data_IF_656772994156
#
_entry.id   IF_656772994156
#
_cell.length_a   1.000
_cell.length_b   1.000
_cell.length_c   1.000
_cell.angle_alpha   90.00
_cell.angle_beta   90.00
_cell.angle_gamma   90.00
#
_symmetry.space_group_name_H-M   'P 1'
#
loop_
_entity.id
_entity.type
_entity.pdbx_description
1 polymer ?
#
# COMPACT_ATOMS: atom_id res chain seq x y z
N UNK A 1 4.99 -22.78 12.59
CA UNK A 1 4.79 -22.37 11.19
C UNK A 1 4.02 -20.92 11.24
N UNK A 2 2.89 -20.54 11.93
CA UNK A 2 1.96 -19.55 11.59
C UNK A 2 2.46 -18.17 11.65
N UNK A 3 3.65 -18.11 12.85
CA UNK A 3 4.41 -17.45 13.16
C UNK A 3 5.35 -16.07 12.68
N UNK A 4 5.56 -17.09 11.61
CA UNK A 4 6.73 -16.84 10.68
C UNK A 4 5.90 -16.89 9.18
N UNK A 5 5.18 -17.02 8.85
CA UNK A 5 4.20 -16.70 7.52
C UNK A 5 3.50 -15.26 8.02
N UNK A 6 3.20 -14.77 9.45
CA UNK A 6 2.62 -13.97 9.25
C UNK A 6 3.62 -12.80 9.54
N UNK A 7 5.30 -12.85 10.50
CA UNK A 7 5.86 -11.85 9.99
C UNK A 7 6.18 -11.50 8.49
N UNK A 8 6.15 -12.36 7.55
CA UNK A 8 6.66 -12.09 6.13
C UNK A 8 5.11 -11.44 5.44
N UNK A 9 4.24 -11.50 6.13
CA UNK A 9 2.94 -11.08 5.93
C UNK A 9 3.47 -9.40 5.91
N UNK A 10 3.54 -9.46 7.42
CA UNK A 10 3.78 -7.83 8.16
C UNK A 10 5.09 -7.08 7.24
N UNK A 11 5.76 -7.96 7.18
CA UNK A 11 7.66 -7.46 6.14
C UNK A 11 6.92 -6.99 5.44
N UNK A 12 6.02 -7.57 4.02
CA UNK A 12 5.63 -7.28 2.84
C UNK A 12 4.93 -5.95 2.73
N UNK A 13 3.83 -6.24 3.49
CA UNK A 13 3.28 -4.93 4.05
C UNK A 13 3.71 -3.54 4.26
N UNK A 14 4.87 -3.90 5.14
CA UNK A 14 5.80 -2.27 5.72
C UNK A 14 6.66 -2.17 4.26
N UNK A 15 6.86 -3.02 3.80
CA UNK A 15 7.92 -3.03 3.02
C UNK A 15 6.88 -2.12 1.61
N UNK A 16 5.98 -2.51 1.41
CA UNK A 16 4.66 -1.72 0.59
C UNK A 16 4.47 -0.21 0.74
N UNK A 17 3.92 -0.28 1.61
CA UNK A 17 3.72 1.01 2.54
C UNK A 17 4.70 1.97 2.32
N UNK A 18 6.38 1.77 2.43
CA UNK A 18 7.02 2.59 2.48
C UNK A 18 7.51 2.73 0.76
N UNK A 19 6.84 1.79 -0.11
CA UNK A 19 6.99 2.12 -1.74
C UNK A 19 5.89 3.51 -1.79
N UNK A 20 4.89 3.18 -1.01
CA UNK A 20 3.60 3.67 -1.74
C UNK A 20 3.93 5.59 -1.18
N UNK A 21 4.66 5.78 -0.12
CA UNK A 21 5.17 6.62 0.71
C UNK A 21 6.09 7.63 0.00
N UNK A 22 6.94 6.46 -0.69
CA UNK A 22 7.85 6.64 -2.11
C UNK A 22 7.20 7.63 -3.11
N UNK A 23 6.28 7.09 -3.84
CA UNK A 23 5.45 7.08 -5.17
C UNK A 23 4.43 8.28 -4.96
N UNK A 24 3.80 8.33 -3.92
CA UNK A 24 3.39 9.95 -3.52
C UNK A 24 4.43 11.25 -2.90
N UNK A 25 5.07 11.45 -2.75
CA UNK A 25 6.63 12.46 -2.49
C UNK A 25 6.59 12.94 -4.26
N UNK A 26 7.09 11.74 -4.77
CA UNK A 26 8.10 12.15 -6.10
C UNK A 26 6.92 12.54 -6.77
N UNK A 27 5.81 11.55 -7.01
CA UNK A 27 4.16 12.14 -7.85
C UNK A 27 4.14 14.23 -7.69
N UNK A 28 4.20 13.92 -6.12
CA UNK A 28 3.46 15.55 -6.13
C UNK A 28 4.89 16.59 -6.23
N UNK A 29 5.81 16.13 -6.25
CA UNK A 29 7.67 17.03 -6.45
C UNK A 29 7.68 16.97 -8.16
N UNK A 30 7.09 16.10 -8.47
CA UNK A 30 7.35 16.15 -10.35
C UNK A 30 6.37 16.96 -11.14
N UNK A 31 7.34 17.73 -11.72
CA UNK A 31 7.30 18.85 -12.63
C UNK A 31 6.40 19.19 -13.59
N UNK A 32 6.49 17.62 -14.81
CA UNK A 32 5.71 17.58 -15.88
C UNK A 32 4.74 16.71 -15.75
N UNK A 33 3.58 16.71 -15.12
CA UNK A 33 2.37 15.97 -14.70
C UNK A 33 1.52 15.46 -16.42
N UNK A 34 2.68 15.71 -17.03
CA UNK A 34 1.78 15.29 -18.85
C UNK A 34 3.23 13.93 -18.91
N UNK A 35 3.77 14.24 -18.40
CA UNK A 35 5.02 13.03 -18.62
C UNK A 35 4.32 11.97 -18.96
N UNK A 36 4.96 10.97 -19.89
CA UNK A 36 4.97 9.45 -19.35
C UNK A 36 5.14 9.00 -18.54
N UNK A 37 6.12 9.35 -18.03
CA UNK A 37 6.61 8.51 -16.84
C UNK A 37 6.14 8.78 -15.89
N UNK A 38 5.11 10.39 -15.26
CA UNK A 38 4.37 10.33 -14.34
C UNK A 38 2.81 9.73 -14.31
N UNK A 39 2.60 9.47 -16.08
CA UNK A 39 1.17 8.85 -15.51
C UNK A 39 1.27 7.18 -15.83
N UNK A 40 2.89 6.43 -16.25
CA UNK A 40 3.47 5.09 -15.93
C UNK A 40 3.74 4.78 -14.06
N UNK A 41 4.30 6.50 -13.16
CA UNK A 41 4.35 6.08 -12.25
C UNK A 41 3.00 6.28 -11.31
N UNK A 42 1.98 7.36 -11.39
CA UNK A 42 0.98 6.62 -11.25
C UNK A 42 -0.01 5.26 -11.11
N UNK A 43 0.18 4.67 -12.32
CA UNK A 43 -0.52 3.75 -12.63
C UNK A 43 0.32 2.57 -11.33
N UNK A 44 1.64 2.78 -11.38
CA UNK A 44 2.31 1.75 -11.18
C UNK A 44 1.70 2.11 -8.92
N UNK A 45 1.83 3.11 -8.64
CA UNK A 45 1.34 3.62 -7.17
C UNK A 45 -0.30 2.94 -7.12
N UNK A 46 -0.90 3.20 -8.00
CA UNK A 46 -2.62 2.62 -7.85
C UNK A 46 -2.12 1.05 -7.66
N UNK A 47 -1.72 0.45 -8.72
CA UNK A 47 -1.33 -1.18 -8.35
C UNK A 47 -1.02 -1.40 -6.80
N UNK A 48 0.24 -0.58 -6.56
CA UNK A 48 0.81 -0.96 -5.27
C UNK A 48 0.08 -1.03 -4.56
N UNK A 49 -0.73 0.32 -4.17
CA UNK A 49 -2.48 0.28 -3.33
C UNK A 49 -3.24 -1.03 -3.12
N UNK A 50 -3.67 -1.11 -4.61
CA UNK A 50 -4.52 -2.36 -4.89
C UNK A 50 -3.85 -3.36 -3.81
N UNK A 51 -2.90 -3.67 -4.05
CA UNK A 51 -1.62 -5.18 -3.51
C UNK A 51 -1.88 -5.13 -2.27
N UNK A 52 -2.23 -3.86 -1.89
CA UNK A 52 -1.67 -3.51 -0.30
C UNK A 52 -2.86 -3.83 0.75
N UNK A 53 -3.73 -3.05 -0.09
CA UNK A 53 -5.09 -3.31 0.41
C UNK A 53 -5.64 -5.18 0.29
N UNK A 54 -5.26 -5.59 -0.38
CA UNK A 54 -5.75 -6.82 -0.72
C UNK A 54 -4.86 -7.68 0.74
N UNK A 55 -3.49 -7.48 0.56
CA UNK A 55 -3.22 -7.81 1.72
C UNK A 55 -3.32 -7.73 3.32
N UNK A 56 -4.02 -6.22 3.36
CA UNK A 56 -4.58 -6.04 4.49
C UNK A 56 -5.67 -6.42 4.84
N UNK A 57 -6.54 -6.76 4.26
CA UNK A 57 -7.80 -7.69 4.11
C UNK A 57 -7.41 -8.93 4.32
N UNK A 58 -6.42 -9.86 4.05
CA UNK A 58 -5.66 -11.21 4.45
C UNK A 58 -6.03 -10.84 5.86
N UNK A 59 -4.80 -9.93 6.07
CA UNK A 59 -4.48 -10.03 7.83
C UNK A 59 -5.35 -9.49 8.70
N UNK A 60 -6.40 -9.03 8.08
CA UNK A 60 -7.71 -8.73 8.58
C UNK A 60 -8.66 -9.76 8.90
N UNK A 61 -8.59 -10.52 8.11
CA UNK A 61 -9.47 -12.28 8.24
C UNK A 61 -8.43 -12.91 9.06
N UNK A 62 -7.43 -12.93 9.29
CA UNK A 62 -6.23 -14.64 9.61
C UNK A 62 -5.85 -13.93 10.79
N UNK A 63 -5.10 -12.69 10.87
CA UNK A 63 -4.53 -12.36 12.09
C UNK A 63 -5.33 -10.73 12.47
N UNK A 64 -6.59 -10.55 13.07
CA UNK A 64 -6.74 -9.36 13.36
C UNK A 64 -6.44 -8.61 14.40
N UNK A 65 -5.51 -9.27 15.52
CA UNK A 65 -4.47 -8.07 16.75
C UNK A 65 -3.26 -7.51 15.78
N UNK A 66 -2.93 -8.11 14.75
CA UNK A 66 -1.94 -7.37 13.91
C UNK A 66 -2.48 -6.42 13.32
N UNK A 67 -3.58 -6.49 12.74
CA UNK A 67 -4.53 -5.69 11.60
C UNK A 67 -4.56 -4.68 12.04
N UNK A 68 -5.14 -4.38 13.44
CA UNK A 68 -5.57 -3.22 14.63
C UNK A 68 -4.44 -1.92 14.23
N UNK A 69 -3.20 -2.45 13.94
CA UNK A 69 -1.96 -1.45 13.57
C UNK A 69 -2.25 -0.98 12.25
N UNK A 70 -2.86 -1.13 11.69
CA UNK A 70 -2.57 -0.65 9.93
C UNK A 70 -3.85 -0.54 9.65
N UNK A 71 -4.98 -0.15 11.07
CA UNK A 71 -6.81 -0.16 10.77
C UNK A 71 -6.85 1.71 9.79
N UNK A 72 -5.70 2.30 10.54
CA UNK A 72 -5.78 3.92 10.24
C UNK A 72 -5.29 4.42 8.70
N UNK A 73 -4.25 3.42 8.79
CA UNK A 73 -3.73 3.47 7.28
C UNK A 73 -4.29 2.54 5.99
N UNK A 74 -5.15 1.58 6.34
CA UNK A 74 -5.88 0.85 5.42
C UNK A 74 -7.17 1.28 5.52
N UNK A 75 -8.25 2.37 5.82
CA UNK A 75 -8.88 3.56 5.43
C UNK A 75 -8.55 4.28 4.42
N UNK A 76 -7.53 5.03 4.75
CA UNK A 76 -6.88 5.62 3.89
C UNK A 76 -6.49 5.66 2.72
N UNK A 77 -6.01 3.98 2.68
CA UNK A 77 -6.05 3.82 1.40
C UNK A 77 -7.11 3.02 0.77
N UNK A 78 -8.26 2.77 1.52
CA UNK A 78 -9.53 2.15 0.16
C UNK A 78 -10.09 3.43 -0.25
N UNK A 79 -9.88 4.60 0.80
CA UNK A 79 -10.35 5.67 -0.03
C UNK A 79 -9.73 6.62 -1.18
N UNK A 80 -8.45 6.43 -1.26
CA UNK A 80 -7.81 6.39 -2.11
C UNK A 80 -7.88 5.38 -3.34
N UNK A 81 -8.03 4.20 -3.09
CA UNK A 81 -8.71 3.55 -4.01
C UNK A 81 -10.18 3.08 -4.83
N UNK A 82 -10.85 4.36 -4.42
CA UNK A 82 -12.08 3.54 -4.90
C UNK A 82 -12.40 5.30 -5.79
N UNK A 83 -11.46 6.07 -6.17
CA UNK A 83 -11.50 7.34 -6.50
C UNK A 83 -10.83 7.23 -8.06
#
# INVERSE_FOLDING_TARGET
MKSESIKILIGEIDYKLGRIDYFKVNLEEWENKKDEGYKKSQRRLAKLIDETVNLLLIMKLEELDEFNKYQEIFKKLEISSSS
#
